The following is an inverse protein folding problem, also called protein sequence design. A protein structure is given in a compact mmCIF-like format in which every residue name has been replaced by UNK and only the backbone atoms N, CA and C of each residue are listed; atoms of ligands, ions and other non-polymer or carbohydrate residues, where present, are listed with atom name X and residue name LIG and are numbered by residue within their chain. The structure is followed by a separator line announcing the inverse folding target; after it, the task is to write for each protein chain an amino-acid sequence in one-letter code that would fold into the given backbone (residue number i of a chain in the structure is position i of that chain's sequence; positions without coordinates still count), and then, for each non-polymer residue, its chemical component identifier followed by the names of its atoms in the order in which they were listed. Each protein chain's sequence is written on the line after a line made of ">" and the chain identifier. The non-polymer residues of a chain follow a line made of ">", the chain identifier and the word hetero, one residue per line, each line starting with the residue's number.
data_IF_901864750000
#
_entry.id   IF_901864750000
#
_cell.length_a   1.000
_cell.length_b   1.000
_cell.length_c   1.000
_cell.angle_alpha   90.00
_cell.angle_beta   90.00
_cell.angle_gamma   90.00
#
_symmetry.space_group_name_H-M   'P 1'
#
loop_
_entity.id
_entity.type
_entity.pdbx_description
1 polymer ?
#
# COMPACT_ATOMS: atom_id res chain seq x y z
N UNK A 1 8.73 -15.76 -3.28
CA UNK A 1 8.24 -17.07 -4.78
C UNK A 1 8.38 -18.16 -4.59
N UNK A 2 7.14 -19.25 -5.15
CA UNK A 2 6.94 -20.15 -5.23
C UNK A 2 8.35 -21.52 -4.94
N UNK A 3 8.32 -22.31 -4.55
CA UNK A 3 10.07 -23.10 -4.16
C UNK A 3 10.57 -23.65 -5.59
N UNK A 4 9.83 -24.13 -6.71
CA UNK A 4 9.26 -24.72 -8.15
C UNK A 4 10.35 -23.46 -8.69
N UNK A 5 9.66 -22.02 -8.57
CA UNK A 5 10.43 -21.65 -9.48
C UNK A 5 12.08 -20.56 -8.64
N UNK A 6 12.47 -20.95 -7.43
CA UNK A 6 13.51 -20.57 -6.92
C UNK A 6 14.35 -22.09 -7.44
N UNK A 7 14.13 -23.14 -7.42
CA UNK A 7 14.71 -24.29 -7.82
C UNK A 7 15.04 -23.88 -9.46
N UNK A 8 14.36 -23.40 -10.46
CA UNK A 8 14.47 -23.13 -11.85
C UNK A 8 15.93 -21.67 -11.75
N UNK A 9 15.40 -20.94 -10.64
CA UNK A 9 16.54 -19.86 -11.07
C UNK A 9 17.71 -19.71 -10.53
N UNK A 10 18.07 -21.05 -9.90
CA UNK A 10 19.23 -21.59 -9.48
C UNK A 10 19.54 -22.59 -10.38
N UNK A 11 18.83 -23.30 -11.28
CA UNK A 11 19.38 -23.58 -12.16
C UNK A 11 19.75 -23.26 -13.37
N UNK A 12 19.37 -21.77 -13.54
CA UNK A 12 19.84 -21.10 -14.74
C UNK A 12 20.59 -20.32 -13.93
N UNK A 13 20.96 -19.87 -13.00
CA UNK A 13 22.24 -19.32 -12.74
C UNK A 13 23.88 -20.16 -12.73
N UNK A 14 23.58 -21.65 -12.31
CA UNK A 14 24.59 -22.86 -12.07
C UNK A 14 24.95 -23.01 -14.25
N UNK A 15 24.20 -22.73 -14.85
CA UNK A 15 24.10 -23.23 -16.58
C UNK A 15 24.54 -21.62 -17.16
N UNK A 16 24.55 -20.59 -16.59
CA UNK A 16 25.03 -19.11 -16.87
C UNK A 16 26.76 -19.53 -16.07
N UNK A 17 26.67 -19.98 -15.00
CA UNK A 17 27.97 -19.66 -13.93
C UNK A 17 29.30 -20.50 -14.94
N UNK A 18 28.48 -21.78 -15.52
CA UNK A 18 29.51 -22.89 -16.44
C UNK A 18 29.33 -22.66 -17.21
N UNK A 19 28.47 -21.34 -18.62
CA UNK A 19 28.77 -21.25 -19.64
C UNK A 19 29.88 -20.09 -19.62
N UNK A 20 29.51 -18.83 -19.06
CA UNK A 20 30.22 -17.83 -18.52
C UNK A 20 32.21 -18.04 -18.32
N UNK A 21 32.31 -19.25 -17.79
CA UNK A 21 33.93 -19.72 -17.53
C UNK A 21 33.89 -20.83 -18.44
N UNK A 22 33.35 -20.89 -19.71
CA UNK A 22 33.54 -21.72 -21.05
C UNK A 22 33.53 -21.11 -21.99
N UNK A 23 33.42 -19.75 -21.66
CA UNK A 23 33.08 -18.87 -23.08
C UNK A 23 34.10 -18.97 -24.24
N UNK A 24 35.11 -19.16 -24.23
CA UNK A 24 36.35 -19.59 -25.06
C UNK A 24 35.78 -20.85 -26.17
N UNK A 25 35.21 -21.47 -26.14
CA UNK A 25 34.63 -22.90 -26.37
C UNK A 25 33.32 -22.60 -27.50
N UNK A 26 32.63 -21.36 -27.32
CA UNK A 26 31.57 -21.64 -28.25
C UNK A 26 31.27 -19.73 -28.47
N UNK A 27 32.30 -18.86 -28.04
CA UNK A 27 32.06 -17.65 -28.57
C UNK A 27 31.86 -17.46 -30.46
N UNK A 28 32.71 -18.45 -31.18
CA UNK A 28 32.62 -18.03 -32.44
C UNK A 28 31.15 -18.78 -33.10
N UNK A 29 30.33 -19.43 -32.00
CA UNK A 29 28.92 -19.54 -32.45
C UNK A 29 28.06 -18.87 -32.22
N UNK A 30 27.29 -18.21 -32.90
CA UNK A 30 26.46 -17.08 -33.03
C UNK A 30 25.55 -17.41 -32.12
N UNK A 31 24.43 -18.58 -32.60
CA UNK A 31 22.92 -19.11 -31.95
C UNK A 31 23.52 -19.57 -30.42
N UNK A 32 24.79 -20.01 -30.30
CA UNK A 32 24.98 -19.92 -28.87
C UNK A 32 24.87 -18.49 -27.75
N UNK A 33 25.92 -18.12 -28.55
CA UNK A 33 26.01 -16.42 -27.76
C UNK A 33 24.47 -15.63 -27.83
N UNK A 34 23.95 -15.72 -28.35
CA UNK A 34 22.29 -15.42 -28.79
C UNK A 34 21.37 -16.27 -27.59
N UNK A 35 21.27 -17.39 -27.54
CA UNK A 35 20.63 -17.92 -26.52
C UNK A 35 20.82 -17.75 -25.16
N UNK A 36 22.61 -17.66 -24.64
CA UNK A 36 23.17 -17.30 -23.52
C UNK A 36 22.52 -15.92 -23.53
N UNK A 37 22.42 -14.59 -24.40
CA UNK A 37 21.77 -13.54 -24.21
C UNK A 37 20.29 -13.12 -23.74
N UNK A 38 19.83 -14.15 -24.51
CA UNK A 38 17.82 -14.17 -24.28
C UNK A 38 18.20 -14.89 -22.61
N UNK A 39 18.67 -15.52 -21.90
CA UNK A 39 18.62 -16.50 -20.76
C UNK A 39 19.02 -15.29 -19.67
N UNK A 40 20.18 -14.80 -19.87
CA UNK A 40 20.47 -13.32 -19.39
C UNK A 40 19.68 -12.28 -19.01
N UNK A 41 18.38 -11.87 -20.00
CA UNK A 41 17.76 -10.57 -20.20
C UNK A 41 16.56 -11.57 -19.47
N UNK A 42 15.89 -12.55 -19.48
CA UNK A 42 14.95 -14.02 -18.72
C UNK A 42 15.45 -13.48 -17.43
N UNK A 43 16.94 -13.61 -16.83
CA UNK A 43 17.28 -13.74 -15.40
C UNK A 43 16.79 -12.14 -14.79
N UNK A 44 17.59 -10.96 -15.84
CA UNK A 44 17.47 -9.83 -14.92
C UNK A 44 15.99 -9.52 -14.88
N UNK A 45 15.00 -9.71 -16.02
CA UNK A 45 13.35 -9.77 -15.75
C UNK A 45 12.50 -10.48 -14.22
N UNK A 46 13.44 -11.58 -14.12
CA UNK A 46 12.71 -12.36 -12.97
C UNK A 46 13.19 -11.55 -11.55
N UNK A 47 14.90 -11.02 -11.81
CA UNK A 47 15.08 -10.33 -10.57
C UNK A 47 14.48 -8.83 -10.19
N UNK A 48 14.15 -8.33 -11.47
CA UNK A 48 12.94 -7.18 -11.24
C UNK A 48 11.76 -7.29 -10.61
N UNK A 49 11.12 -8.38 -11.46
CA UNK A 49 10.04 -8.73 -10.94
C UNK A 49 9.65 -10.02 -9.56
N UNK A 50 10.65 -9.68 -8.97
CA UNK A 50 10.98 -10.10 -8.05
C UNK A 50 10.97 -9.04 -6.21
N UNK A 51 12.16 -8.10 -6.85
CA UNK A 51 12.37 -6.50 -6.68
C UNK A 51 10.91 -5.95 -5.88
N UNK A 52 10.87 -6.01 -7.63
CA UNK A 52 9.22 -5.42 -7.33
C UNK A 52 7.96 -5.91 -6.39
N UNK A 53 7.61 -7.11 -6.52
CA UNK A 53 6.97 -7.74 -5.24
C UNK A 53 7.32 -7.72 -3.80
N UNK A 54 8.59 -7.88 -3.70
CA UNK A 54 9.16 -7.60 -2.48
C UNK A 54 8.89 -6.27 -1.68
N UNK A 55 9.55 -5.31 -2.53
CA UNK A 55 9.39 -4.08 -2.22
C UNK A 55 8.08 -3.50 -1.88
N UNK A 56 6.99 -3.57 -2.71
CA UNK A 56 5.88 -3.10 -3.02
C UNK A 56 5.15 -3.82 -1.47
N UNK A 57 5.74 -4.81 -1.01
CA UNK A 57 4.55 -5.25 -0.22
C UNK A 57 5.24 -4.24 1.53
N UNK A 58 5.85 -4.46 1.75
CA UNK A 58 6.58 -3.17 2.84
C UNK A 58 6.06 -2.19 2.89
N UNK A 59 6.76 -1.32 1.70
CA UNK A 59 5.88 0.16 1.90
C UNK A 59 4.65 -0.02 1.62
N UNK A 60 4.28 -0.30 1.13
CA UNK A 60 2.60 0.04 0.88
C UNK A 60 2.10 -0.43 2.41
N UNK A 61 2.52 -1.30 3.21
CA UNK A 61 1.54 -1.05 4.33
C UNK A 61 2.37 -0.81 5.41
N UNK A 62 3.74 0.05 5.06
CA UNK A 62 3.61 0.89 6.13
C UNK A 62 3.33 1.99 6.21
N UNK A 63 3.18 2.78 4.86
CA UNK A 63 2.65 3.66 4.38
C UNK A 63 1.13 3.93 4.59
N UNK A 64 -0.16 2.91 4.63
CA UNK A 64 -1.11 3.17 5.22
C UNK A 64 -1.05 3.11 6.31
N UNK A 65 -0.09 2.19 7.39
CA UNK A 65 -0.27 1.83 8.81
C UNK A 65 0.57 3.33 9.28
N UNK A 66 0.93 4.26 8.43
CA UNK A 66 1.40 5.47 9.21
C UNK A 66 0.67 6.78 8.63
N UNK A 67 -0.09 6.62 7.68
CA UNK A 67 -1.50 7.41 7.13
C UNK A 67 -2.87 7.33 7.97
N UNK A 68 -3.20 5.98 8.12
CA UNK A 68 -4.01 5.65 9.46
C UNK A 68 -3.55 5.99 10.82
N UNK A 69 -2.40 5.64 11.47
CA UNK A 69 -2.10 6.40 12.69
C UNK A 69 -2.26 8.25 12.53
N UNK A 70 -1.72 8.62 11.55
CA UNK A 70 -2.23 9.97 11.34
C UNK A 70 -3.18 10.60 11.18
N UNK A 71 -4.50 10.01 10.57
CA UNK A 71 -5.86 10.03 10.35
C UNK A 71 -6.57 9.89 12.34
N UNK A 72 -5.98 8.66 12.85
CA UNK A 72 -6.67 8.60 14.19
C UNK A 72 -6.35 9.42 15.00
N UNK A 73 -5.25 9.92 14.84
CA UNK A 73 -4.05 11.09 15.79
C UNK A 73 -4.99 12.23 15.62
N UNK A 74 -5.62 12.92 13.96
CA UNK A 74 -6.43 13.62 13.75
C UNK A 74 -8.00 13.20 14.21
N UNK A 75 -8.90 12.65 13.64
CA UNK A 75 -10.03 12.28 14.17
C UNK A 75 -10.70 12.13 15.52
N UNK A 76 -9.59 11.36 16.80
CA UNK A 76 -10.09 11.70 17.73
C UNK A 76 -10.23 12.72 18.73
N UNK A 77 -9.25 13.91 18.71
CA UNK A 77 -9.56 15.33 19.44
C UNK A 77 -11.16 15.48 19.08
N UNK A 78 -11.16 15.70 17.53
CA UNK A 78 -12.19 16.68 16.78
C UNK A 78 -13.95 16.00 17.35
N UNK A 79 -13.70 14.20 17.39
CA UNK A 79 -14.93 13.93 18.04
C UNK A 79 -14.88 14.14 19.39
N UNK A 80 -13.73 14.32 19.95
CA UNK A 80 -13.91 14.69 21.65
C UNK A 80 -14.27 16.53 21.63
N UNK A 81 -14.30 16.73 20.74
CA UNK A 81 -14.56 18.46 20.77
C UNK A 81 -15.99 18.12 20.27
N UNK A 82 -16.17 18.12 18.97
CA UNK A 82 -17.93 17.94 19.11
C UNK A 82 -18.92 17.10 20.06
N UNK A 83 -18.31 16.35 20.66
CA UNK A 83 -19.31 14.92 21.42
C UNK A 83 -19.03 16.19 22.47
N UNK A 84 -18.26 17.49 23.57
CA UNK A 84 -18.57 18.18 24.34
C UNK A 84 -19.19 18.98 24.19
N UNK A 85 -19.60 20.01 22.39
CA UNK A 85 -20.21 20.89 22.30
C UNK A 85 -21.49 20.00 22.05
N UNK A 86 -21.69 19.15 21.60
CA UNK A 86 -23.36 18.54 21.44
C UNK A 86 -23.60 18.43 22.90
N UNK A 87 -23.17 17.98 23.75
CA UNK A 87 -23.58 18.08 25.40
C UNK A 87 -23.90 19.67 25.85
N UNK A 88 -22.98 20.30 25.71
CA UNK A 88 -23.21 21.95 26.05
C UNK A 88 -24.49 22.39 25.30
N UNK A 89 -24.87 22.39 24.30
CA UNK A 89 -25.78 22.73 23.26
C UNK A 89 -27.26 21.58 23.85
N UNK A 90 -27.11 20.80 25.05
CA UNK A 90 -28.33 19.94 24.64
C UNK A 90 -28.47 18.55 23.65
N UNK A 91 -28.26 18.73 22.50
CA UNK A 91 -28.38 17.87 21.53
C UNK A 91 -27.28 16.78 21.89
N UNK A 92 -28.25 15.72 22.31
CA UNK A 92 -28.04 14.41 22.75
C UNK A 92 -27.07 13.85 20.96
N UNK A 93 -28.25 14.08 20.26
CA UNK A 93 -27.92 13.44 18.61
C UNK A 93 -26.49 13.76 17.96
N UNK A 94 -26.44 14.49 18.37
CA UNK A 94 -24.68 15.22 18.06
C UNK A 94 -23.64 14.30 18.84
N UNK A 95 -23.97 14.46 19.90
CA UNK A 95 -23.27 14.17 21.19
C UNK A 95 -23.05 12.16 21.15
N UNK A 96 -23.71 11.85 20.83
CA UNK A 96 -23.89 10.34 20.60
C UNK A 96 -23.00 9.89 19.23
N UNK A 97 -23.17 10.74 18.20
CA UNK A 97 -22.98 10.39 16.94
C UNK A 97 -21.23 10.36 16.98
N UNK A 98 -20.74 11.55 17.54
CA UNK A 98 -19.47 11.97 17.65
C UNK A 98 -18.37 11.21 18.71
N UNK A 99 -19.76 10.68 19.99
CA UNK A 99 -18.93 9.83 20.93
C UNK A 99 -18.12 8.73 20.28
N UNK A 100 -16.78 8.21 20.87
CA UNK A 100 -15.65 7.55 20.08
C UNK A 100 -14.47 7.59 21.34
N UNK A 101 -14.57 6.10 21.37
CA UNK A 101 -12.97 6.20 22.24
C UNK A 101 -11.74 5.77 21.34
N UNK A 102 -10.35 6.10 21.98
CA UNK A 102 -9.79 5.44 21.23
C UNK A 102 -8.81 3.94 20.90
N UNK A 103 -9.96 3.30 21.28
CA UNK A 103 -10.02 1.87 21.07
C UNK A 103 -11.09 1.43 20.21
N UNK A 104 -12.22 2.15 19.97
CA UNK A 104 -13.07 1.92 19.24
C UNK A 104 -12.20 2.51 17.47
N UNK A 105 -11.62 3.54 17.81
CA UNK A 105 -10.87 4.02 16.59
C UNK A 105 -10.16 2.58 15.95
N UNK A 106 -9.07 2.20 16.73
CA UNK A 106 -8.10 1.12 16.53
C UNK A 106 -8.68 0.47 15.98
N UNK A 107 -9.92 -0.11 16.63
CA UNK A 107 -10.58 -1.28 16.16
C UNK A 107 -11.57 -1.59 14.90
N UNK A 108 -12.05 -0.16 14.28
CA UNK A 108 -12.36 0.07 12.79
C UNK A 108 -12.03 -0.16 11.54
N UNK A 109 -12.53 -1.12 10.87
CA UNK A 109 -12.35 -1.54 9.88
C UNK A 109 -12.21 -0.28 8.59
N UNK A 110 -11.29 -0.13 7.97
CA UNK A 110 -10.84 1.22 6.83
C UNK A 110 -11.97 1.89 6.55
N UNK A 111 -12.88 0.92 5.88
CA UNK A 111 -14.49 1.57 5.65
C UNK A 111 -14.56 2.32 6.24
N UNK A 112 -15.11 1.30 7.70
CA UNK A 112 -16.11 1.85 8.73
C UNK A 112 -15.38 3.35 9.23
N UNK A 113 -14.30 3.09 9.16
CA UNK A 113 -13.69 4.48 9.85
C UNK A 113 -13.71 5.80 9.14
N UNK A 114 -13.12 5.28 7.25
CA UNK A 114 -13.26 6.70 6.30
C UNK A 114 -14.79 6.74 6.33
N UNK A 115 -16.31 6.41 6.67
CA UNK A 115 -17.70 6.45 7.05
C UNK A 115 -17.78 7.44 8.26
N UNK A 116 -17.34 7.12 9.21
CA UNK A 116 -16.89 8.01 10.51
C UNK A 116 -16.17 9.43 10.19
N UNK A 117 -15.11 9.18 9.68
CA UNK A 117 -14.28 10.84 9.52
C UNK A 117 -15.28 11.90 8.94
N UNK A 118 -15.85 10.96 7.50
CA UNK A 118 -17.04 12.03 6.64
C UNK A 118 -17.82 12.24 7.65
N UNK A 119 -18.57 11.42 8.40
CA UNK A 119 -19.67 11.88 9.17
C UNK A 119 -19.10 13.01 10.47
N UNK A 120 -18.10 12.45 11.21
CA UNK A 120 -17.27 13.96 11.99
C UNK A 120 -17.10 15.08 11.07
N UNK A 121 -16.27 15.18 9.76
CA UNK A 121 -16.18 16.25 9.18
C UNK A 121 -17.64 17.25 8.90
N UNK A 122 -18.51 16.26 8.58
CA UNK A 122 -19.70 16.80 7.86
C UNK A 122 -20.39 17.70 9.15
N UNK A 123 -20.29 16.92 10.50
CA UNK A 123 -20.80 17.60 11.63
C UNK A 123 -20.06 18.61 12.14
N UNK A 124 -18.68 18.79 12.02
CA UNK A 124 -18.02 19.91 12.42
C UNK A 124 -17.75 21.11 11.19
N UNK A 125 -18.22 21.08 9.87
CA UNK A 125 -18.01 21.43 9.12
C UNK A 125 -19.58 22.49 8.95
N UNK A 126 -20.82 21.57 9.98
CA UNK A 126 -22.11 22.65 10.14
C UNK A 126 -21.99 23.35 11.21
N UNK A 127 -21.37 23.21 12.26
CA UNK A 127 -21.02 23.64 13.66
C UNK A 127 -20.05 24.56 13.53
N UNK A 128 -19.03 24.42 12.33
CA UNK A 128 -17.76 25.74 12.34
C UNK A 128 -17.78 26.83 13.44
N UNK A 129 -18.37 27.56 12.75
CA UNK A 129 -18.63 29.07 13.68
C UNK A 129 -18.62 29.05 15.58
N UNK A 130 -19.46 27.72 16.13
CA UNK A 130 -19.82 27.71 17.31
C UNK A 130 -18.40 26.95 17.88
N UNK A 131 -18.03 25.76 17.14
CA UNK A 131 -16.66 25.10 17.09
C UNK A 131 -15.40 26.16 17.60
N UNK A 132 -15.45 26.87 16.77
CA UNK A 132 -14.09 27.88 17.00
C UNK A 132 -13.87 28.45 18.39
N UNK A 133 -14.85 28.71 19.98
CA UNK A 133 -15.18 29.04 20.87
C UNK A 133 -14.07 27.71 21.51
N UNK A 134 -14.39 25.94 21.07
CA UNK A 134 -13.81 25.56 21.44
C UNK A 134 -11.85 25.11 20.99
N UNK A 135 -11.79 26.26 20.11
CA UNK A 135 -10.66 26.42 19.76
C UNK A 135 -10.81 25.12 18.33
N UNK A 136 -11.34 25.11 17.54
CA UNK A 136 -11.43 24.29 16.06
C UNK A 136 -11.69 25.42 15.54
N UNK A 137 -10.51 25.85 14.39
CA UNK A 137 -10.45 26.67 13.29
C UNK A 137 -11.45 25.87 11.95
N UNK A 138 -11.38 26.56 11.19
CA UNK A 138 -11.57 26.15 9.43
C UNK A 138 -9.95 25.94 9.08
N UNK A 139 -9.15 26.41 9.63
CA UNK A 139 -7.40 25.59 8.53
C UNK A 139 -7.44 24.50 9.70
N UNK A 140 -8.00 23.96 10.76
CA UNK A 140 -7.28 23.07 10.98
C UNK A 140 -8.76 21.34 10.45
N UNK A 141 -9.99 21.84 10.35
CA UNK A 141 -10.64 21.24 9.63
C UNK A 141 -10.15 21.02 8.11
N UNK A 142 -9.30 21.76 8.09
CA UNK A 142 -9.09 21.49 6.22
C UNK A 142 -7.89 20.69 6.35
N UNK A 143 -6.58 20.72 7.23
CA UNK A 143 -5.58 19.94 7.80
C UNK A 143 -6.36 19.03 7.79
N UNK A 144 -7.27 18.25 8.98
CA UNK A 144 -7.95 17.24 8.68
C UNK A 144 -8.58 16.20 7.46
N UNK A 145 -9.22 17.26 6.76
CA UNK A 145 -9.63 17.11 5.15
C UNK A 145 -8.33 16.45 4.36
N UNK A 146 -7.39 17.17 4.90
CA UNK A 146 -6.34 16.69 4.22
C UNK A 146 -5.64 15.40 4.43
N UNK A 147 -5.13 15.50 5.67
CA UNK A 147 -5.13 13.77 6.15
C UNK A 147 -5.83 12.65 5.83
N UNK A 148 -7.23 13.35 6.29
CA UNK A 148 -8.30 11.87 5.77
C UNK A 148 -7.89 11.13 4.49
N UNK A 149 -7.85 12.51 3.31
CA UNK A 149 -7.31 11.99 1.97
C UNK A 149 -6.32 11.68 1.65
N UNK A 150 -5.48 11.56 2.45
CA UNK A 150 -3.98 10.81 2.57
C UNK A 150 -4.12 9.48 2.90
N UNK A 151 -4.93 9.64 4.04
CA UNK A 151 -5.68 8.16 4.17
C UNK A 151 -6.49 7.04 3.15
N UNK A 152 -7.04 7.65 2.88
CA UNK A 152 -7.96 6.95 1.60
C UNK A 152 -6.81 6.86 0.48
N UNK A 153 -5.82 8.14 -0.29
CA UNK A 153 -5.18 7.34 -0.97
C UNK A 153 -4.50 6.34 -0.69
N UNK A 154 -3.68 6.32 0.63
CA UNK A 154 -3.14 5.45 1.08
C UNK A 154 -3.74 3.64 0.61
N UNK A 155 -4.81 3.62 1.18
CA UNK A 155 -5.99 2.22 1.02
C UNK A 155 -5.69 1.94 -0.56
N UNK A 156 -6.01 3.39 -1.85
CA UNK A 156 -6.26 2.86 -2.79
C UNK A 156 -5.18 2.45 -3.36
N UNK A 157 -3.82 3.02 -2.83
CA UNK A 157 -2.34 2.67 -3.68
C UNK A 157 -2.39 1.39 -3.21
N UNK A 158 -2.64 1.02 -1.99
CA UNK A 158 -2.16 -0.37 -1.61
C UNK A 158 -3.02 -1.38 -2.04
N UNK A 159 -4.09 -1.08 -2.71
CA UNK A 159 -5.25 -1.72 -3.72
C UNK A 159 -4.22 -1.98 -5.29
N UNK A 160 -3.87 -0.70 -5.64
CA UNK A 160 -3.10 -0.81 -7.20
C UNK A 160 -1.80 -1.56 -7.00
N UNK A 161 -1.38 -1.39 -5.51
CA UNK A 161 0.11 -2.18 -5.76
C UNK A 161 0.07 -3.92 -5.44
N UNK A 162 -1.09 -4.20 -4.80
CA UNK A 162 -1.25 -5.30 -5.08
C UNK A 162 -1.83 -6.17 -6.40
N UNK A 163 -2.01 -5.24 -6.87
CA UNK A 163 -2.65 -5.40 -8.71
C UNK A 163 -0.86 -5.44 -9.23
N UNK A 164 -0.13 -5.04 -9.33
CA UNK A 164 1.08 -4.69 -9.46
C UNK A 164 1.72 -5.88 -9.56
N UNK A 165 1.57 -6.28 -7.83
CA UNK A 165 2.33 -7.65 -7.19
C UNK A 165 1.66 -8.71 -7.86
N UNK A 166 -0.04 -8.78 -8.20
CA UNK A 166 -0.18 -9.89 -8.60
C UNK A 166 0.03 -10.29 -10.62
N UNK A 167 0.48 -9.12 -11.42
CA UNK A 167 1.28 -8.98 -12.59
C UNK A 167 2.22 -9.55 -12.38
N UNK A 168 3.26 -8.84 -11.49
CA UNK A 168 4.60 -9.34 -11.21
C UNK A 168 4.58 -10.65 -10.92
N UNK A 169 4.11 -11.77 -10.10
CA UNK A 169 3.58 -13.05 -10.04
C UNK A 169 3.43 -13.68 -11.51
N UNK A 170 2.64 -13.40 -12.14
CA UNK A 170 2.23 -13.58 -13.50
C UNK A 170 3.36 -13.94 -14.79
N UNK A 171 4.03 -12.42 -14.60
CA UNK A 171 5.05 -12.29 -15.15
C UNK A 171 6.26 -13.78 -14.51
N UNK A 172 6.46 -13.60 -13.55
CA UNK A 172 7.71 -14.70 -12.86
C UNK A 172 7.50 -15.99 -13.84
N UNK A 173 5.88 -16.18 -13.24
CA UNK A 173 5.06 -17.66 -13.82
C UNK A 173 5.45 -18.02 -15.61
N UNK A 174 4.74 -16.97 -16.33
CA UNK A 174 5.56 -17.22 -17.49
C UNK A 174 6.52 -17.30 -18.38
N UNK A 175 7.58 -16.31 -17.37
CA UNK A 175 8.97 -16.70 -18.19
C UNK A 175 9.77 -17.85 -17.41
N UNK A 176 9.39 -19.02 -16.34
CA UNK A 176 9.69 -19.52 -15.82
C UNK A 176 9.08 -20.66 -16.62
N UNK A 177 7.67 -20.60 -17.40
CA UNK A 177 7.51 -21.96 -18.22
C UNK A 177 7.66 -21.59 -19.90
N UNK A 178 8.21 -20.53 -19.99
CA UNK A 178 8.60 -20.42 -22.17
C UNK A 178 10.08 -21.30 -21.87
N UNK A 179 10.62 -21.58 -20.86
CA UNK A 179 11.80 -22.33 -20.80
C UNK A 179 11.40 -24.08 -20.61
N UNK A 180 10.25 -24.50 -21.05
CA UNK A 180 9.85 -26.00 -21.43
C UNK A 180 8.79 -25.89 -22.18
N UNK A 181 9.01 -25.01 -23.35
CA UNK A 181 8.67 -25.36 -24.66
C UNK A 181 9.56 -25.63 -25.76
N UNK A 182 10.71 -25.27 -25.41
CA UNK A 182 11.94 -25.59 -26.71
C UNK A 182 12.44 -26.95 -26.31
#
# INVERSE_FOLDING_TARGET
>A
MKRHFINKLVMIEAVQTYLSQNGSSYTDIPEITQKLSELNAIRSEIYDAENLQTQITAAAASAKAEARAKAESAVYPLSGVLNAFGKNEEDVELAAKTYVTSSDIKRMRDINLVVFFTTVKELASANIASLSTYGVTQDELNSYAETFTGFVNAIGKKESLFAERSSAIGKISKLSRMQMKQ
#
